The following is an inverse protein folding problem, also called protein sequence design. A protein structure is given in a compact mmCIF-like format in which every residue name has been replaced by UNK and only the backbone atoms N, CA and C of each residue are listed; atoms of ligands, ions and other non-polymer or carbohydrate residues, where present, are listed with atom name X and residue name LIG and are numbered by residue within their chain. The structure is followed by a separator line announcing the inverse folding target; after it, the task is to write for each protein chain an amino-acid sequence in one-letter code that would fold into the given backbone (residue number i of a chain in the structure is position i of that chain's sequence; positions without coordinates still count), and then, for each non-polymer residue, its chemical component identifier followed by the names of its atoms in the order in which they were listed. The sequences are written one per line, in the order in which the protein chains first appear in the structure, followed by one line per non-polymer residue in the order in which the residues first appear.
data_IF_857995803373
#
_entry.id   IF_857995803373
#
_cell.length_a   1.000
_cell.length_b   1.000
_cell.length_c   1.000
_cell.angle_alpha   90.00
_cell.angle_beta   90.00
_cell.angle_gamma   90.00
#
_symmetry.space_group_name_H-M   'P 1'
#
loop_
_entity.id
_entity.type
_entity.pdbx_description
1 polymer ?
#
# COMPACT_ATOMS: atom_id res chain seq x y z
N UNK A 1 -19.43 -22.51 12.45
CA UNK A 1 -18.82 -24.13 12.62
C UNK A 1 -17.75 -23.88 13.58
N UNK A 2 -17.38 -24.99 14.44
CA UNK A 2 -16.59 -25.06 15.48
C UNK A 2 -15.24 -25.93 14.68
N UNK A 3 -14.46 -25.77 15.50
CA UNK A 3 -13.22 -26.40 15.10
C UNK A 3 -13.22 -28.06 15.13
N UNK A 4 -14.41 -28.09 15.75
CA UNK A 4 -14.38 -29.58 16.10
C UNK A 4 -15.19 -30.24 14.44
N UNK A 5 -16.25 -29.55 14.33
CA UNK A 5 -17.32 -29.40 12.92
C UNK A 5 -16.42 -29.66 11.75
N UNK A 6 -15.36 -28.20 11.59
CA UNK A 6 -14.58 -28.13 10.55
C UNK A 6 -13.55 -29.88 9.99
N UNK A 7 -13.02 -29.92 11.69
CA UNK A 7 -12.15 -31.21 11.48
C UNK A 7 -12.76 -32.40 11.19
N UNK A 8 -13.83 -32.99 11.39
CA UNK A 8 -14.94 -33.60 11.10
C UNK A 8 -15.58 -33.37 9.37
N UNK A 9 -15.60 -32.82 8.97
CA UNK A 9 -16.12 -32.31 7.95
C UNK A 9 -14.87 -32.80 6.87
N UNK A 10 -13.93 -32.49 7.37
CA UNK A 10 -12.33 -32.75 6.70
C UNK A 10 -11.74 -34.21 6.67
N UNK A 11 -12.47 -35.13 7.45
CA UNK A 11 -12.12 -36.77 7.51
C UNK A 11 -10.74 -36.76 8.66
N UNK A 12 -10.49 -35.50 9.73
CA UNK A 12 -9.19 -35.74 10.17
C UNK A 12 -9.61 -36.57 11.73
N UNK A 13 -8.14 -36.92 11.93
CA UNK A 13 -7.88 -36.71 13.67
C UNK A 13 -7.32 -35.97 14.19
N UNK A 14 -7.73 -35.81 15.75
CA UNK A 14 -7.07 -34.39 16.05
C UNK A 14 -5.37 -35.05 16.14
N UNK A 15 -4.46 -35.61 16.28
CA UNK A 15 -3.55 -35.89 15.82
C UNK A 15 -3.33 -35.40 14.76
N UNK A 16 -3.65 -36.01 13.62
CA UNK A 16 -3.49 -35.05 12.07
C UNK A 16 -3.76 -33.62 11.74
N UNK A 17 -5.09 -33.43 12.66
CA UNK A 17 -4.51 -32.05 13.01
C UNK A 17 -3.43 -30.83 13.27
N UNK A 18 -3.44 -31.87 14.72
CA UNK A 18 -2.21 -31.21 15.70
C UNK A 18 -0.57 -30.92 14.98
N UNK A 19 -0.50 -32.14 14.02
CA UNK A 19 0.54 -32.54 13.18
C UNK A 19 0.70 -31.45 12.50
N UNK A 20 -0.29 -30.75 11.24
CA UNK A 20 -0.25 -30.24 9.74
C UNK A 20 -0.32 -28.64 10.75
N UNK A 21 -0.97 -28.27 11.69
CA UNK A 21 -0.88 -27.22 12.34
C UNK A 21 0.78 -26.67 13.25
N UNK A 22 1.25 -27.74 13.07
CA UNK A 22 2.32 -27.96 13.81
C UNK A 22 2.42 -27.53 15.80
N UNK A 23 1.64 -28.24 16.19
CA UNK A 23 1.76 -28.44 17.86
C UNK A 23 1.62 -29.48 18.48
N UNK A 24 1.45 -29.40 19.45
CA UNK A 24 0.81 -30.51 20.36
C UNK A 24 -0.30 -31.21 20.17
N UNK A 25 -0.80 -32.48 19.86
CA UNK A 25 -2.05 -32.85 20.23
C UNK A 25 -3.01 -32.53 21.34
N UNK A 26 -2.39 -32.75 22.48
CA UNK A 26 -2.71 -31.43 23.73
C UNK A 26 -3.16 -30.24 23.62
N UNK A 27 -2.04 -29.38 22.90
CA UNK A 27 -2.60 -28.04 22.78
C UNK A 27 -3.89 -28.13 21.79
N UNK A 28 -3.68 -28.90 21.24
CA UNK A 28 -5.28 -28.82 19.48
C UNK A 28 -6.30 -28.74 20.68
N UNK A 29 -6.43 -30.31 21.05
CA UNK A 29 -7.57 -30.32 22.04
C UNK A 29 -7.81 -29.24 22.80
N UNK A 30 -6.88 -29.04 23.16
CA UNK A 30 -7.21 -27.48 23.93
C UNK A 30 -8.09 -26.17 23.57
N UNK A 31 -7.90 -26.13 22.29
CA UNK A 31 -8.29 -25.20 21.22
C UNK A 31 -9.80 -25.76 20.39
N UNK A 32 -10.08 -27.06 20.79
CA UNK A 32 -11.27 -27.81 19.93
C UNK A 32 -12.28 -27.73 21.41
N UNK A 33 -11.59 -27.90 22.37
CA UNK A 33 -12.35 -28.11 23.94
C UNK A 33 -12.92 -26.82 24.33
N UNK A 34 -11.93 -26.18 24.40
CA UNK A 34 -11.76 -24.92 24.98
C UNK A 34 -11.77 -23.65 24.37
N UNK A 35 -12.53 -22.92 23.30
CA UNK A 35 -12.91 -21.77 22.11
C UNK A 35 -12.67 -21.10 23.33
N UNK A 36 -13.41 -20.96 24.35
CA UNK A 36 -13.24 -18.98 25.16
C UNK A 36 -11.96 -19.13 26.00
N UNK A 37 -11.16 -19.30 25.74
CA UNK A 37 -10.15 -19.52 26.56
C UNK A 37 -9.02 -18.78 26.00
N UNK A 38 -8.90 -19.33 24.42
CA UNK A 38 -8.43 -19.06 23.13
C UNK A 38 -8.49 -17.82 23.01
N UNK A 39 -7.16 -17.10 22.54
CA UNK A 39 -7.55 -15.33 21.61
C UNK A 39 -7.88 -15.63 21.39
N UNK A 40 -8.91 -14.76 20.35
CA UNK A 40 -9.73 -14.75 19.65
C UNK A 40 -9.00 -14.84 17.94
N UNK A 41 -7.46 -14.10 18.02
CA UNK A 41 -6.82 -14.32 17.32
C UNK A 41 -6.18 -15.07 17.08
N UNK A 42 -5.64 -16.07 18.11
CA UNK A 42 -5.13 -17.46 17.48
C UNK A 42 -6.46 -18.54 17.29
N UNK A 43 -7.36 -18.61 18.01
CA UNK A 43 -8.75 -19.40 17.37
C UNK A 43 -8.86 -19.32 16.03
N UNK A 44 -9.08 -17.71 15.71
CA UNK A 44 -8.91 -17.96 14.01
C UNK A 44 -7.95 -18.08 13.25
N UNK A 45 -6.74 -18.05 13.68
CA UNK A 45 -5.55 -18.20 13.06
C UNK A 45 -5.56 -20.05 12.68
N UNK A 46 -5.50 -20.92 13.58
CA UNK A 46 -5.89 -22.20 14.08
C UNK A 46 -7.32 -22.99 12.96
N UNK A 47 -8.43 -21.99 12.79
CA UNK A 47 -9.18 -22.55 12.14
C UNK A 47 -9.36 -22.28 10.85
N UNK A 48 -8.19 -21.02 10.35
CA UNK A 48 -7.87 -20.65 8.67
C UNK A 48 -7.03 -21.51 8.23
N UNK A 49 -6.62 -22.08 8.93
CA UNK A 49 -5.51 -23.17 8.04
C UNK A 49 -5.78 -24.34 8.41
N UNK A 50 -6.65 -24.81 9.14
CA UNK A 50 -7.31 -26.14 8.91
C UNK A 50 -8.57 -26.04 8.13
N UNK A 51 -8.86 -24.97 7.73
CA UNK A 51 -9.65 -24.83 6.65
C UNK A 51 -9.16 -24.95 5.05
N UNK A 52 -8.07 -24.38 5.36
CA UNK A 52 -7.11 -24.67 3.86
C UNK A 52 -6.68 -26.10 3.60
N UNK A 53 -6.87 -27.01 5.11
CA UNK A 53 -6.13 -28.51 4.49
C UNK A 53 -7.15 -29.18 3.48
N UNK A 54 -6.05 -29.80 2.79
CA UNK A 54 -6.74 -30.68 1.73
C UNK A 54 -7.26 -29.79 0.28
N UNK A 55 -7.16 -28.14 0.78
CA UNK A 55 -6.99 -27.51 -0.66
C UNK A 55 -5.77 -27.56 -1.20
N UNK A 56 -5.78 -27.84 -2.56
CA UNK A 56 -4.67 -27.77 -3.49
C UNK A 56 -3.66 -26.51 -2.71
N UNK A 57 -2.70 -27.07 -2.29
CA UNK A 57 -1.92 -25.67 -2.09
C UNK A 57 -1.91 -24.59 -2.84
N UNK A 58 -2.49 -23.13 -3.05
CA UNK A 58 -2.92 -22.09 -3.34
C UNK A 58 -1.48 -22.86 -4.71
N UNK A 59 -1.84 -23.07 -5.81
CA UNK A 59 -0.58 -23.72 -6.77
C UNK A 59 0.43 -22.39 -6.66
N UNK A 60 1.93 -22.93 -6.52
CA UNK A 60 2.70 -21.71 -6.29
C UNK A 60 2.93 -21.41 -7.74
N UNK A 61 1.70 -20.27 -8.47
CA UNK A 61 2.17 -19.85 -9.48
C UNK A 61 3.69 -19.90 -9.65
N UNK A 62 4.06 -20.65 -10.54
CA UNK A 62 5.41 -20.58 -10.54
C UNK A 62 5.88 -18.95 -10.65
N UNK A 63 6.80 -18.99 -9.93
CA UNK A 63 7.13 -17.27 -9.84
C UNK A 63 7.56 -16.99 -11.03
N UNK A 64 6.49 -16.50 -12.00
CA UNK A 64 5.92 -15.62 -13.35
C UNK A 64 6.87 -14.11 -12.20
N UNK A 65 8.31 -14.26 -12.37
CA UNK A 65 8.80 -13.12 -12.21
C UNK A 65 7.96 -12.18 -11.84
N UNK A 66 7.22 -11.56 -10.95
CA UNK A 66 6.63 -10.30 -11.19
C UNK A 66 7.20 -9.28 -11.75
N UNK A 67 7.02 -8.83 -13.10
CA UNK A 67 7.68 -7.82 -13.81
C UNK A 67 6.75 -7.00 -13.72
N UNK A 68 7.49 -5.79 -12.69
CA UNK A 68 6.53 -4.59 -12.86
C UNK A 68 7.42 -3.96 -14.06
N UNK A 69 6.01 -3.38 -14.80
CA UNK A 69 6.35 -2.34 -15.96
C UNK A 69 7.08 -0.58 -15.92
N UNK A 70 6.88 -0.25 -14.79
CA UNK A 70 7.60 0.76 -13.86
C UNK A 70 8.31 0.60 -12.94
N UNK A 71 9.32 1.84 -12.86
CA UNK A 71 10.64 1.77 -11.80
C UNK A 71 9.68 1.96 -10.43
N UNK A 72 9.25 0.94 -10.18
CA UNK A 72 8.67 0.02 -8.85
C UNK A 72 9.76 -0.17 -7.82
N UNK A 73 9.54 0.59 -6.64
CA UNK A 73 10.73 0.21 -5.81
C UNK A 73 10.00 0.02 -4.23
N UNK A 74 10.61 -0.84 -3.61
CA UNK A 74 9.85 -1.76 -2.19
C UNK A 74 10.84 -1.80 -1.27
N UNK A 75 10.62 -2.46 -0.01
CA UNK A 75 11.24 -3.29 0.48
C UNK A 75 12.91 -2.25 0.94
N UNK A 76 13.77 -3.28 1.34
CA UNK A 76 15.20 -3.01 1.27
C UNK A 76 15.76 -1.51 0.59
N UNK A 77 15.31 -1.52 -0.69
CA UNK A 77 15.86 -0.60 -1.55
C UNK A 77 14.92 0.68 -1.47
N UNK A 78 13.55 0.53 -1.34
CA UNK A 78 13.50 1.44 -0.57
C UNK A 78 13.65 1.93 0.62
N UNK A 79 13.66 1.41 1.79
CA UNK A 79 14.19 2.27 2.95
C UNK A 79 15.50 2.28 3.27
N UNK A 80 16.53 1.85 1.82
CA UNK A 80 17.70 2.60 1.72
C UNK A 80 18.03 3.83 0.95
N UNK A 81 16.54 4.20 0.25
CA UNK A 81 16.22 5.61 -0.55
C UNK A 81 15.56 6.59 0.96
N UNK A 82 14.77 6.22 1.69
CA UNK A 82 14.54 6.85 2.76
C UNK A 82 15.21 7.39 3.76
N UNK A 83 15.98 6.86 4.13
CA UNK A 83 16.92 6.83 4.84
C UNK A 83 18.14 7.86 4.44
N UNK A 84 18.05 8.49 3.00
CA UNK A 84 19.26 9.21 2.88
C UNK A 84 18.64 10.56 3.21
N UNK A 85 17.17 10.61 3.04
CA UNK A 85 16.75 12.17 3.30
C UNK A 85 16.52 12.18 5.54
N UNK A 86 16.44 11.51 6.00
CA UNK A 86 16.91 11.20 7.42
C UNK A 86 17.44 12.73 8.38
N UNK A 87 18.16 13.03 7.50
CA UNK A 87 18.73 14.30 7.85
C UNK A 87 18.39 15.43 7.49
N UNK A 88 17.28 15.47 6.80
CA UNK A 88 16.90 17.03 6.30
C UNK A 88 15.67 16.96 7.40
N UNK A 89 15.65 18.85 7.63
CA UNK A 89 14.19 19.29 8.27
C UNK A 89 12.91 18.73 7.48
N UNK A 90 11.71 18.68 8.24
CA UNK A 90 10.19 18.88 7.75
C UNK A 90 10.44 20.07 7.28
N UNK A 91 9.59 20.17 6.04
CA UNK A 91 9.33 21.35 6.04
C UNK A 91 7.32 21.46 6.72
N UNK A 92 6.79 22.78 6.10
CA UNK A 92 5.60 23.00 7.04
C UNK A 92 4.64 22.43 6.11
N UNK A 93 4.79 21.75 4.81
CA UNK A 93 3.70 21.22 4.08
C UNK A 93 3.69 19.86 4.29
N UNK A 94 4.73 19.57 5.15
CA UNK A 94 4.43 17.89 5.72
C UNK A 94 3.31 17.72 6.41
N UNK A 95 2.87 18.83 7.30
CA UNK A 95 2.23 18.13 8.11
C UNK A 95 0.51 18.30 7.45
N UNK A 96 0.64 18.55 5.84
CA UNK A 96 -0.89 18.24 5.37
C UNK A 96 -0.54 17.32 4.52
N UNK A 97 0.56 16.45 4.14
CA UNK A 97 0.76 14.94 3.72
C UNK A 97 0.68 14.29 4.72
N UNK A 98 1.07 14.52 5.65
CA UNK A 98 0.77 13.51 7.18
C UNK A 98 -0.35 13.54 7.48
N UNK A 99 -1.07 14.60 7.29
CA UNK A 99 -2.90 14.54 7.97
C UNK A 99 -3.55 13.70 6.73
N UNK A 100 -3.07 13.84 5.24
CA UNK A 100 -3.61 13.39 4.47
C UNK A 100 -3.30 11.87 4.27
N UNK A 101 -2.24 11.58 4.50
CA UNK A 101 -1.99 10.05 4.56
C UNK A 101 -1.96 9.07 5.37
N UNK A 102 -2.52 9.78 7.24
CA UNK A 102 -2.65 8.78 8.06
C UNK A 102 -4.74 9.43 8.63
N UNK A 103 -5.04 10.39 7.61
CA UNK A 103 -6.49 10.60 7.67
C UNK A 103 -7.26 9.85 7.15
N UNK A 104 -8.85 9.91 7.18
CA UNK A 104 -9.59 9.00 6.65
C UNK A 104 -10.46 10.04 5.22
N UNK A 105 -9.28 9.51 4.12
CA UNK A 105 -9.33 10.58 2.71
C UNK A 105 -9.74 9.00 1.83
N UNK A 106 -10.67 8.47 1.81
CA UNK A 106 -11.22 7.53 1.11
C UNK A 106 -11.82 7.69 -0.41
N UNK A 107 -11.19 7.58 -1.58
CA UNK A 107 -11.63 8.34 -2.60
C UNK A 107 -10.85 9.29 -3.06
N UNK A 108 -9.61 9.63 -2.22
CA UNK A 108 -9.12 10.91 -2.54
C UNK A 108 -7.51 10.56 -2.84
N UNK A 109 -6.83 11.08 -3.78
CA UNK A 109 -5.36 11.02 -3.73
C UNK A 109 -4.94 12.26 -3.76
N UNK A 110 -3.73 12.09 -3.18
CA UNK A 110 -2.58 13.44 -2.27
C UNK A 110 -2.14 13.59 -3.51
N UNK A 111 -1.57 15.38 -3.64
CA UNK A 111 -1.10 15.91 -5.11
C UNK A 111 -0.30 16.64 -4.39
N UNK A 112 0.98 16.06 -4.26
CA UNK A 112 2.52 17.47 -4.12
C UNK A 112 2.83 17.82 -4.78
N UNK A 113 2.51 18.88 -4.98
CA UNK A 113 2.74 20.11 -6.28
C UNK A 113 3.78 21.18 -5.69
N UNK A 114 4.66 21.58 -7.44
CA UNK A 114 5.29 22.83 -6.75
C UNK A 114 6.52 22.89 -7.86
N UNK A 115 7.09 23.98 -7.76
CA UNK A 115 8.42 24.45 -8.45
C UNK A 115 9.24 23.12 -8.72
N UNK A 116 10.43 23.18 -9.33
CA UNK A 116 11.70 21.88 -9.49
C UNK A 116 12.08 22.60 -8.44
N UNK A 117 13.12 21.51 -7.91
CA UNK A 117 13.77 21.66 -6.35
C UNK A 117 13.62 22.22 -5.35
N UNK A 118 12.45 22.17 -5.39
CA UNK A 118 11.38 22.60 -4.09
C UNK A 118 11.36 21.79 -2.77
N UNK A 119 11.54 20.31 -3.21
CA UNK A 119 11.89 19.43 -2.46
C UNK A 119 10.69 18.02 -2.40
N UNK A 120 10.37 18.07 -2.79
CA UNK A 120 8.84 17.17 -3.50
C UNK A 120 9.94 15.61 -2.84
N UNK A 121 10.26 15.21 -3.86
CA UNK A 121 10.92 13.86 -4.03
C UNK A 121 11.38 13.55 -2.54
N UNK A 122 12.26 14.84 -1.72
CA UNK A 122 12.39 14.87 0.13
C UNK A 122 11.18 14.06 0.92
N UNK A 123 10.18 15.20 0.26
CA UNK A 123 8.99 14.96 1.36
C UNK A 123 8.52 13.84 1.12
N UNK A 124 8.29 12.91 -0.08
CA UNK A 124 7.87 12.01 -0.26
C UNK A 124 8.65 10.54 0.43
N UNK A 125 9.86 10.88 0.43
CA UNK A 125 10.50 9.55 1.33
C UNK A 125 10.47 10.13 2.72
N UNK A 126 10.83 11.32 3.10
CA UNK A 126 10.32 11.48 5.00
C UNK A 126 8.89 11.05 5.16
N UNK A 127 8.01 10.92 4.15
CA UNK A 127 6.77 10.75 4.90
C UNK A 127 6.37 8.98 4.27
N UNK A 128 7.38 8.23 3.28
CA UNK A 128 7.51 7.02 3.32
C UNK A 128 8.51 6.62 4.28
N UNK A 129 9.67 6.86 4.95
CA UNK A 129 10.33 6.49 6.29
C UNK A 129 9.48 6.50 7.42
N UNK A 130 8.36 6.79 7.61
CA UNK A 130 7.24 7.08 8.99
C UNK A 130 6.26 6.08 8.41
N UNK A 131 6.08 5.25 7.53
CA UNK A 131 5.44 4.36 7.11
C UNK A 131 5.75 2.53 7.19
N UNK A 132 5.17 1.80 7.54
CA UNK A 132 5.16 -0.19 7.27
C UNK A 132 5.73 0.37 5.65
N UNK A 133 7.09 -0.41 5.78
CA UNK A 133 8.17 -0.36 4.40
C UNK A 133 7.89 -1.90 4.13
N UNK A 134 6.90 -2.49 4.30
CA UNK A 134 6.12 -3.91 3.85
C UNK A 134 4.78 -3.58 2.89
N UNK A 135 4.26 -2.15 3.75
CA UNK A 135 3.03 -2.16 2.66
C UNK A 135 3.25 -0.80 1.95
N UNK A 136 4.94 -0.18 1.95
CA UNK A 136 5.20 1.26 1.06
C UNK A 136 5.54 0.66 -0.38
N UNK A 137 5.22 1.44 -1.32
CA UNK A 137 6.42 1.62 -2.63
C UNK A 137 5.99 2.72 -2.95
N UNK A 138 7.00 3.15 -3.74
CA UNK A 138 7.73 4.19 -4.28
C UNK A 138 8.01 3.94 -5.93
N UNK A 139 7.53 5.17 -6.72
CA UNK A 139 7.36 4.81 -8.02
C UNK A 139 7.56 5.86 -8.93
N UNK A 140 8.79 5.93 -9.39
CA UNK A 140 9.38 7.46 -10.22
C UNK A 140 9.16 6.96 -11.90
N UNK A 141 8.31 7.68 -12.01
CA UNK A 141 7.48 7.89 -13.09
C UNK A 141 8.48 8.43 -14.34
N UNK A 142 8.82 7.88 -15.65
CA UNK A 142 9.56 7.87 -16.80
C UNK A 142 8.73 8.36 -18.11
N UNK A 143 9.45 9.15 -18.67
CA UNK A 143 8.59 9.73 -19.77
C UNK A 143 8.35 8.74 -20.76
N UNK A 144 8.93 7.34 -21.00
CA UNK A 144 8.86 6.31 -21.58
C UNK A 144 7.48 5.28 -20.63
N UNK A 145 7.13 5.62 -19.66
CA UNK A 145 5.74 4.92 -18.97
C UNK A 145 4.61 5.37 -19.96
N UNK A 146 3.09 4.47 -19.57
CA UNK A 146 2.08 4.78 -20.08
C UNK A 146 1.26 4.58 -18.54
N UNK A 147 -0.05 5.51 -18.53
CA UNK A 147 -0.94 4.54 -17.67
C UNK A 147 -1.56 3.48 -17.55
N UNK A 148 -1.38 2.83 -19.29
CA UNK A 148 -1.71 1.07 -18.46
C UNK A 148 -0.80 0.24 -17.42
N UNK A 149 0.86 1.09 -18.35
CA UNK A 149 1.18 0.05 -17.26
C UNK A 149 1.14 -0.10 -15.89
N UNK A 150 1.26 1.75 -15.51
CA UNK A 150 1.28 2.31 -14.23
C UNK A 150 -0.04 2.07 -13.42
N UNK A 151 -1.57 1.79 -13.84
CA UNK A 151 -2.03 0.86 -13.87
C UNK A 151 -1.89 -0.59 -13.50
N UNK A 152 -1.54 -1.21 -14.24
CA UNK A 152 -1.20 -2.61 -14.16
C UNK A 152 0.02 -3.08 -12.53
N UNK A 153 0.69 -2.33 -12.79
CA UNK A 153 1.37 -2.16 -11.20
C UNK A 153 0.74 -2.13 -10.43
N UNK A 154 -0.14 -1.40 -9.91
CA UNK A 154 -1.17 -0.62 -8.91
C UNK A 154 -2.08 -1.90 -8.69
N UNK A 155 -2.36 -1.97 -9.87
CA UNK A 155 -3.28 -3.64 -9.33
C UNK A 155 -2.14 -4.82 -9.02
N UNK A 156 -1.38 -4.86 -9.09
CA UNK A 156 0.10 -6.17 -8.48
C UNK A 156 0.09 -5.40 -7.22
N UNK A 157 0.55 -4.18 -7.18
CA UNK A 157 0.69 -3.72 -5.56
C UNK A 157 -0.33 -4.14 -4.31
N UNK A 158 -1.37 -3.59 -5.20
CA UNK A 158 -2.94 -4.31 -4.34
C UNK A 158 -2.80 -5.42 -3.84
N UNK A 159 -2.88 -6.55 -5.06
CA UNK A 159 -3.04 -7.93 -4.84
C UNK A 159 -1.47 -8.52 -3.77
N UNK A 160 -0.33 -7.56 -3.82
CA UNK A 160 0.76 -8.09 -2.92
C UNK A 160 0.66 -7.62 -1.58
N UNK A 161 -0.81 -6.54 -1.18
CA UNK A 161 -0.98 -5.99 0.26
C UNK A 161 -0.37 -4.64 0.31
N UNK A 162 -0.02 -4.05 -0.80
CA UNK A 162 0.66 -2.57 -0.90
C UNK A 162 -0.37 -1.49 -0.31
N UNK A 163 -0.42 -0.73 0.99
CA UNK A 163 -1.83 0.45 0.71
C UNK A 163 -0.90 1.58 0.73
N UNK A 164 0.32 1.91 0.67
CA UNK A 164 0.85 3.23 0.36
C UNK A 164 1.58 3.31 -0.44
N UNK A 165 0.89 4.08 -1.92
CA UNK A 165 1.92 4.19 -3.21
C UNK A 165 2.43 5.23 -3.10
N UNK A 166 3.24 5.97 -3.82
CA UNK A 166 3.50 7.52 -3.99
C UNK A 166 4.62 7.17 -5.64
N UNK A 167 4.19 8.24 -6.00
CA UNK A 167 4.14 8.57 -7.70
C UNK A 167 5.11 9.71 -8.20
N UNK A 168 6.48 9.99 -8.00
CA UNK A 168 6.92 10.80 -8.29
C UNK A 168 7.00 11.56 -9.92
N UNK A 169 7.01 12.76 -9.94
CA UNK A 169 7.37 13.26 -11.71
C UNK A 169 5.78 12.75 -12.41
N UNK A 170 4.66 12.35 -11.93
CA UNK A 170 3.69 11.85 -12.83
C UNK A 170 2.98 12.95 -13.98
N UNK A 171 3.25 14.03 -13.95
CA UNK A 171 3.83 15.06 -14.92
C UNK A 171 4.40 14.71 -16.42
N UNK A 172 4.79 13.35 -16.04
CA UNK A 172 5.32 13.09 -17.31
C UNK A 172 4.59 12.20 -18.48
N UNK A 173 3.59 11.79 -17.84
CA UNK A 173 2.69 10.93 -18.00
C UNK A 173 1.63 12.09 -18.85
N UNK A 174 1.45 12.00 -19.83
CA UNK A 174 0.56 13.11 -21.19
C UNK A 174 -0.80 12.87 -20.46
N UNK A 175 -1.42 11.60 -20.23
CA UNK A 175 -2.73 11.01 -20.35
C UNK A 175 -3.05 11.23 -18.87
N UNK A 176 -2.64 11.71 -17.93
CA UNK A 176 -2.32 11.55 -16.34
C UNK A 176 -3.79 12.13 -16.04
N UNK A 177 -3.84 13.36 -16.20
CA UNK A 177 -4.92 14.84 -15.87
C UNK A 177 -6.01 13.51 -16.18
N UNK A 178 -6.42 13.03 -17.12
CA UNK A 178 -7.62 12.57 -18.26
C UNK A 178 -7.88 10.99 -17.51
N UNK A 179 -6.65 10.77 -16.69
CA UNK A 179 -7.13 9.15 -16.24
C UNK A 179 -6.88 9.42 -14.61
N UNK A 180 -6.62 10.33 -13.93
CA UNK A 180 -6.70 10.89 -12.64
C UNK A 180 -7.74 10.49 -11.82
N UNK A 181 -8.90 10.79 -12.29
CA UNK A 181 -10.14 10.23 -11.79
C UNK A 181 -10.05 8.69 -11.13
N UNK A 182 -9.78 7.86 -12.56
CA UNK A 182 -10.29 6.61 -12.54
C UNK A 182 -8.84 5.96 -11.11
N UNK A 183 -7.77 6.50 -11.16
CA UNK A 183 -6.83 6.47 -10.18
C UNK A 183 -7.97 6.71 -8.61
N UNK A 184 -8.70 7.50 -8.67
CA UNK A 184 -8.63 7.65 -7.11
C UNK A 184 -10.16 7.04 -7.10
N UNK A 185 -11.24 6.76 -8.23
CA UNK A 185 -12.03 5.86 -7.79
C UNK A 185 -12.02 4.17 -7.75
N UNK A 186 -10.43 3.69 -8.49
CA UNK A 186 -10.39 1.97 -8.28
C UNK A 186 -9.54 2.17 -7.38
N UNK A 187 -8.24 2.99 -6.90
CA UNK A 187 -7.31 2.39 -5.95
C UNK A 187 -7.52 3.08 -4.44
N UNK A 188 -7.85 4.54 -4.55
CA UNK A 188 -8.15 4.66 -3.45
C UNK A 188 -9.00 4.66 -2.54
N UNK A 189 -10.92 4.07 -3.31
CA UNK A 189 -11.86 3.48 -2.39
C UNK A 189 -11.30 1.83 -2.25
N UNK A 190 -10.63 1.45 -2.59
CA UNK A 190 -9.89 0.54 -2.32
C UNK A 190 -9.48 0.13 -0.85
N UNK A 191 -9.27 1.35 -0.20
CA UNK A 191 -8.36 1.35 0.89
C UNK A 191 -6.57 1.79 0.67
N UNK A 192 -6.28 2.19 -0.85
CA UNK A 192 -4.67 2.70 -1.05
C UNK A 192 -4.79 3.54 -1.22
N UNK A 193 -3.59 4.41 -0.22
CA UNK A 193 -3.12 5.75 -0.06
C UNK A 193 -2.36 5.87 -1.35
N UNK A 194 -2.78 6.66 -2.50
CA UNK A 194 -1.64 7.22 -3.65
C UNK A 194 -1.89 8.67 -3.07
N UNK A 195 -0.62 8.87 -3.13
CA UNK A 195 0.15 10.60 -3.23
C UNK A 195 0.78 10.56 -5.20
N UNK A 196 0.98 11.58 -5.70
CA UNK A 196 1.07 12.00 -6.39
C UNK A 196 1.97 13.15 -6.84
N UNK A 197 3.15 13.12 -7.11
CA UNK A 197 4.02 14.45 -7.00
C UNK A 197 4.02 14.57 -9.02
N UNK A 198 4.19 16.25 -8.96
CA UNK A 198 4.44 17.18 -9.88
C UNK A 198 4.83 18.60 -9.69
N UNK A 199 5.27 19.12 -11.25
CA UNK A 199 5.35 20.39 -10.91
C UNK A 199 4.04 21.23 -11.08
N UNK A 200 4.30 22.77 -11.34
CA UNK A 200 3.10 23.71 -10.79
C UNK A 200 2.13 23.51 -11.84
N UNK A 201 2.39 22.67 -13.06
CA UNK A 201 1.36 22.96 -14.34
C UNK A 201 0.11 21.46 -13.27
N UNK A 202 0.94 20.15 -12.77
CA UNK A 202 -0.22 19.66 -12.19
C UNK A 202 -0.94 20.42 -11.12
N UNK A 203 -0.83 21.16 -10.42
CA UNK A 203 -1.78 21.89 -9.78
C UNK A 203 -3.02 22.49 -10.49
N UNK A 204 -2.34 23.92 -11.62
CA UNK A 204 -3.34 24.08 -12.29
C UNK A 204 -3.97 22.99 -12.78
N UNK A 205 -3.70 22.05 -13.12
CA UNK A 205 -4.09 21.05 -14.22
C UNK A 205 -5.89 20.12 -13.44
N UNK A 206 -5.65 20.23 -12.15
CA UNK A 206 -5.97 19.47 -11.26
C UNK A 206 -6.71 20.30 -10.92
N UNK A 207 -6.64 21.50 -10.69
CA UNK A 207 -7.61 22.63 -10.21
C UNK A 207 -8.82 23.01 -10.87
N UNK A 208 -8.15 22.92 -12.33
CA UNK A 208 -9.49 23.23 -13.19
C UNK A 208 -10.21 22.04 -13.48
N UNK A 209 -10.36 20.94 -13.58
CA UNK A 209 -11.28 20.01 -13.67
C UNK A 209 -12.11 19.36 -12.49
N UNK A 210 -12.77 19.82 -12.92
CA UNK A 210 -14.28 19.93 -11.62
C UNK A 210 -14.72 18.51 -11.21
N UNK A 211 -13.87 17.17 -12.21
CA UNK A 211 -14.13 16.12 -11.95
C UNK A 211 -13.40 16.08 -10.73
N UNK A 212 -12.35 16.37 -10.75
CA UNK A 212 -11.09 16.04 -9.53
C UNK A 212 -11.46 16.75 -8.64
N UNK A 213 -12.44 18.13 -8.01
CA UNK A 213 -11.92 18.96 -7.23
C UNK A 213 -12.27 18.14 -5.92
N UNK A 214 -13.19 17.08 -5.77
CA UNK A 214 -13.74 16.34 -4.65
C UNK A 214 -12.80 14.84 -4.70
N UNK A 215 -12.00 14.74 -5.65
CA UNK A 215 -11.16 13.49 -5.43
C UNK A 215 -9.48 13.17 -5.37
N UNK A 216 -9.31 15.01 -5.02
CA UNK A 216 -7.82 15.24 -4.99
C UNK A 216 -7.58 16.40 -3.01
N UNK A 217 -6.44 16.16 -2.30
CA UNK A 217 -6.03 17.06 -1.45
C UNK A 217 -5.08 17.73 -2.20
N UNK A 218 -4.72 18.91 -2.43
CA UNK A 218 -3.83 19.52 -2.89
C UNK A 218 -2.48 20.00 -1.72
N UNK A 219 -1.65 19.48 -2.35
CA UNK A 219 -0.77 20.18 -1.34
C UNK A 219 0.65 20.84 -2.01
N UNK A 220 0.68 22.09 -1.70
CA UNK A 220 1.70 22.88 -2.44
C UNK A 220 2.67 22.95 -1.65
N UNK A 221 4.33 22.98 -2.60
CA UNK A 221 5.46 22.94 -2.01
C UNK A 221 6.13 24.19 -2.53
N UNK A 222 6.68 25.35 -1.80
CA UNK A 222 7.39 26.78 -2.29
C UNK A 222 8.24 26.25 -2.18
N UNK A 223 9.31 28.14 -2.41
CA UNK A 223 10.29 27.61 -1.99
C UNK A 223 10.82 27.07 -0.77
N UNK A 224 12.48 26.96 0.09
CA UNK A 224 12.09 27.20 1.34
C UNK A 224 12.19 28.26 2.32
N UNK A 225 11.25 29.08 2.56
CA UNK A 225 11.35 30.01 3.67
C UNK A 225 12.42 30.18 4.68
N UNK A 226 13.21 31.10 4.87
CA UNK A 226 14.07 31.62 5.77
C UNK A 226 13.96 30.66 7.08
N UNK A 227 12.85 30.56 7.43
CA UNK A 227 11.96 30.05 9.08
C UNK A 227 12.20 28.78 8.92
N UNK A 228 12.46 27.74 7.96
CA UNK A 228 12.93 26.54 7.27
C UNK A 228 14.28 25.94 7.37
N UNK A 229 14.85 26.94 7.28
CA UNK A 229 16.23 26.62 7.12
C UNK A 229 16.91 26.21 8.21
#
# INVERSE_FOLDING_TARGET
MTLKELRNTKGLTQAQCAAYLGMSTRSYQNYENNAEKATKARYHEIYQRLEAYGQPAPVAVPAKTLEFHTNVVTGPALQAMTNSVAKYGKRDCFKTLEKFVRGSYDGKIGVLYGLRRTGKTTLLFQMLSALPVEQSAYIKVQVTNTMAQLTKDLNLLFQLGYRYVFLDEITLLSDFIDTAAVLSDIFSMMGMKLVVSGTDSLGFAMANREELYDRSVMIHTSFIPFREY
#
